data_IF_548327498901
#
_entry.id   IF_548327498901
#
_cell.length_a   1.000
_cell.length_b   1.000
_cell.length_c   1.000
_cell.angle_alpha   90.00
_cell.angle_beta   90.00
_cell.angle_gamma   90.00
#
_symmetry.space_group_name_H-M   'P 1'
#
loop_
_entity.id
_entity.type
_entity.pdbx_description
1 polymer ?
#
# COMPACT_ATOMS: atom_id res chain seq x y z
N UNK A 1 -1.22 2.09 -26.89
CA UNK A 1 -0.63 1.06 -25.79
C UNK A 1 -1.88 1.43 -24.82
N UNK A 2 -2.84 1.32 -24.23
CA UNK A 2 -2.72 1.53 -22.94
C UNK A 2 -2.15 0.91 -22.02
N UNK A 3 -1.66 2.09 -21.32
CA UNK A 3 -0.73 1.36 -20.08
C UNK A 3 -1.71 0.83 -19.23
N UNK A 4 -0.31 0.56 -18.19
CA UNK A 4 -1.39 -0.09 -16.79
C UNK A 4 -1.74 1.01 -15.80
N UNK A 5 -2.99 0.48 -14.91
CA UNK A 5 -3.27 1.68 -14.15
C UNK A 5 -2.39 1.70 -13.04
N UNK A 6 -2.03 0.68 -12.44
CA UNK A 6 -0.74 0.77 -11.04
C UNK A 6 0.20 -0.44 -11.56
N UNK A 7 1.20 -0.07 -10.54
CA UNK A 7 2.42 -0.88 -10.53
C UNK A 7 3.35 -0.67 -9.07
N UNK A 8 3.63 -1.94 -8.58
CA UNK A 8 4.41 -1.73 -7.66
C UNK A 8 5.49 -2.42 -7.10
N UNK A 9 6.54 -1.46 -7.60
CA UNK A 9 8.32 -2.14 -7.33
C UNK A 9 9.14 -1.13 -6.36
N UNK A 10 9.65 -2.44 -5.65
CA UNK A 10 10.53 -1.97 -4.64
C UNK A 10 11.97 -2.59 -4.59
N UNK A 11 12.09 -2.62 -5.83
CA UNK A 11 13.75 -2.75 -7.07
C UNK A 11 13.82 -1.13 -7.05
N UNK A 12 15.25 -0.75 -8.03
CA UNK A 12 15.81 0.33 -8.64
C UNK A 12 15.80 -0.06 -10.35
N UNK A 13 16.18 0.80 -10.74
CA UNK A 13 17.11 0.86 -12.47
C UNK A 13 15.78 0.50 -13.13
N UNK A 14 14.44 0.72 -12.84
CA UNK A 14 13.35 0.57 -13.76
C UNK A 14 12.41 1.32 -14.27
N UNK A 15 12.91 2.48 -13.88
CA UNK A 15 11.88 4.36 -14.39
C UNK A 15 11.40 3.72 -15.91
N UNK A 16 12.20 3.45 -16.64
CA UNK A 16 11.72 3.06 -18.07
C UNK A 16 10.88 1.97 -18.28
N UNK A 17 10.21 1.32 -17.47
CA UNK A 17 9.41 0.37 -17.62
C UNK A 17 7.92 0.74 -16.20
N UNK A 18 8.71 1.61 -15.75
CA UNK A 18 7.34 2.24 -14.68
C UNK A 18 7.01 3.06 -15.67
N UNK A 19 7.56 3.70 -16.39
CA UNK A 19 6.54 4.95 -17.56
C UNK A 19 5.32 4.16 -18.25
N UNK A 20 5.40 3.39 -18.21
CA UNK A 20 4.20 2.34 -18.93
C UNK A 20 3.06 2.31 -17.97
N UNK A 21 2.74 3.02 -16.82
CA UNK A 21 1.93 2.90 -15.77
C UNK A 21 1.73 3.96 -15.20
N UNK A 22 0.04 4.24 -14.90
CA UNK A 22 -0.77 5.50 -14.68
C UNK A 22 -0.03 6.18 -13.28
N UNK A 23 0.44 4.86 -12.49
CA UNK A 23 0.78 5.50 -11.13
C UNK A 23 1.80 3.87 -10.81
N UNK A 24 2.95 4.43 -9.96
CA UNK A 24 3.81 3.41 -9.38
C UNK A 24 4.17 3.90 -8.03
N UNK A 25 3.91 2.62 -7.49
CA UNK A 25 4.13 2.65 -6.29
C UNK A 25 5.65 2.16 -5.47
N UNK A 26 6.83 2.71 -4.94
CA UNK A 26 7.77 2.84 -5.01
C UNK A 26 8.51 3.21 -3.58
N UNK A 27 9.72 2.22 -3.49
CA UNK A 27 10.11 2.55 -1.92
C UNK A 27 11.21 4.55 -2.16
N UNK A 28 10.83 4.84 -1.17
CA UNK A 28 11.34 6.32 -1.68
C UNK A 28 12.68 6.55 -1.40
N UNK A 29 13.58 5.79 -0.88
CA UNK A 29 14.79 6.08 -0.80
C UNK A 29 15.80 5.29 -1.77
N UNK A 30 15.12 4.30 -2.88
CA UNK A 30 16.14 3.71 -4.15
C UNK A 30 15.82 4.96 -5.43
N UNK A 31 14.81 5.76 -5.04
CA UNK A 31 14.92 6.57 -6.59
C UNK A 31 15.19 7.94 -5.47
N UNK A 32 16.03 8.52 -6.90
CA UNK A 32 16.45 9.99 -7.43
C UNK A 32 14.96 10.91 -7.57
N UNK A 33 15.48 12.34 -6.78
CA UNK A 33 14.65 13.20 -7.68
C UNK A 33 14.46 13.26 -8.75
N UNK A 34 15.15 13.13 -9.55
CA UNK A 34 15.39 13.51 -10.79
C UNK A 34 14.99 11.84 -11.58
N UNK A 35 14.95 11.30 -11.22
CA UNK A 35 14.29 9.61 -11.50
C UNK A 35 12.55 10.10 -11.18
N UNK A 36 12.24 10.36 -10.10
CA UNK A 36 10.85 10.93 -9.98
C UNK A 36 10.52 11.93 -10.71
N UNK A 37 10.94 12.89 -10.69
CA UNK A 37 10.60 14.12 -12.02
C UNK A 37 10.71 13.31 -13.60
N UNK A 38 11.61 12.19 -13.69
CA UNK A 38 11.52 12.12 -15.23
C UNK A 38 9.81 11.09 -14.93
N UNK A 39 9.83 10.23 -14.42
CA UNK A 39 8.87 9.65 -14.24
C UNK A 39 7.09 10.53 -14.39
N UNK A 40 7.33 12.36 -13.82
CA UNK A 40 5.99 12.85 -13.57
C UNK A 40 5.71 13.49 -14.64
N UNK A 41 7.06 13.55 -15.61
CA UNK A 41 7.34 14.44 -16.84
C UNK A 41 6.37 13.45 -18.05
N UNK A 42 5.96 12.38 -17.76
CA UNK A 42 5.72 11.21 -18.24
C UNK A 42 4.43 10.73 -17.97
N UNK A 43 3.68 11.93 -17.52
CA UNK A 43 2.12 11.85 -16.82
C UNK A 43 2.17 10.37 -16.01
N UNK A 44 3.08 10.07 -14.89
CA UNK A 44 3.02 8.68 -14.27
C UNK A 44 2.82 9.72 -12.77
N UNK A 45 2.16 9.05 -11.95
CA UNK A 45 1.71 9.56 -10.39
C UNK A 45 3.14 8.33 -9.73
N UNK A 46 3.77 8.91 -9.13
CA UNK A 46 4.97 8.13 -8.34
C UNK A 46 4.37 8.73 -6.79
N UNK A 47 3.98 7.34 -6.30
CA UNK A 47 3.33 7.37 -4.76
C UNK A 47 4.71 6.85 -3.78
N UNK A 48 5.38 7.40 -2.65
CA UNK A 48 6.67 6.64 -1.68
C UNK A 48 5.74 5.80 -0.85
N UNK A 49 6.85 4.75 -0.57
CA UNK A 49 6.08 3.77 0.72
C UNK A 49 6.06 4.38 1.78
N UNK A 50 5.43 4.53 2.67
CA UNK A 50 5.14 4.98 4.18
C UNK A 50 4.42 4.26 5.38
N UNK A 51 5.12 2.96 5.78
CA UNK A 51 4.30 2.74 6.84
C UNK A 51 3.84 3.41 7.95
N UNK A 52 2.42 2.97 8.46
CA UNK A 52 2.05 4.18 9.31
C UNK A 52 1.83 3.01 11.14
N UNK A 53 2.39 1.77 11.05
CA UNK A 53 1.94 1.26 12.39
C UNK A 53 2.74 0.48 12.57
N UNK A 54 3.85 0.00 11.79
CA UNK A 54 5.71 -0.77 12.15
C UNK A 54 6.58 0.20 11.49
N UNK A 55 7.43 0.22 12.41
CA UNK A 55 8.93 0.84 12.42
C UNK A 55 10.17 -0.22 11.79
N UNK A 56 10.58 -0.30 10.53
CA UNK A 56 11.89 -1.57 10.36
C UNK A 56 12.84 -0.72 10.58
N UNK A 57 13.17 0.64 11.29
CA UNK A 57 14.68 1.21 11.53
C UNK A 57 15.00 0.72 12.79
N UNK A 58 15.96 1.64 13.38
CA UNK A 58 16.67 0.99 14.88
C UNK A 58 16.09 1.55 15.87
N UNK A 59 16.38 0.87 17.06
CA UNK A 59 15.73 0.76 18.43
C UNK A 59 14.97 2.62 18.47
N UNK A 60 13.98 2.76 18.81
CA UNK A 60 13.24 4.03 19.05
C UNK A 60 12.43 3.83 20.18
N UNK A 61 11.66 4.92 21.42
CA UNK A 61 10.97 5.05 22.15
C UNK A 61 9.93 4.73 21.93
N UNK A 62 9.42 4.99 21.02
CA UNK A 62 7.88 4.72 20.44
C UNK A 62 7.61 3.21 20.07
N UNK A 63 8.62 2.34 19.88
CA UNK A 63 8.62 1.14 19.29
C UNK A 63 8.39 -0.11 20.73
N UNK A 64 7.14 -0.95 20.38
CA UNK A 64 6.74 -2.05 21.20
C UNK A 64 8.18 -3.47 21.24
N UNK A 65 7.92 -4.38 21.71
CA UNK A 65 9.25 -5.50 21.73
C UNK A 65 8.81 -6.31 21.08
N UNK A 66 7.37 -6.30 20.14
CA UNK A 66 6.92 -7.22 19.37
C UNK A 66 6.97 -6.44 18.40
N UNK A 67 7.49 -7.61 16.99
CA UNK A 67 7.58 -7.48 15.55
C UNK A 67 6.37 -7.91 14.69
N UNK A 68 6.07 -7.45 13.12
CA UNK A 68 5.59 -8.79 12.70
C UNK A 68 6.74 -9.52 12.00
N UNK A 69 5.76 -11.25 12.55
CA UNK A 69 6.15 -11.92 11.98
C UNK A 69 6.80 -12.21 10.86
N UNK A 70 5.78 -11.88 9.85
CA UNK A 70 6.10 -12.12 8.82
C UNK A 70 7.50 -11.05 7.94
N UNK A 71 7.30 -9.71 8.49
CA UNK A 71 8.00 -8.68 7.77
C UNK A 71 8.89 -8.22 8.82
N UNK A 72 9.08 -8.37 9.96
CA UNK A 72 10.50 -7.99 10.78
C UNK A 72 10.28 -6.31 11.47
N UNK A 73 9.08 -5.50 11.24
CA UNK A 73 9.07 -4.18 11.44
C UNK A 73 8.77 -4.29 12.89
N UNK A 74 9.18 -3.35 13.71
CA UNK A 74 8.67 -3.10 15.24
C UNK A 74 7.19 -2.73 15.15
N UNK A 75 6.32 -3.00 15.68
CA UNK A 75 4.97 -2.49 15.97
C UNK A 75 5.79 -1.26 16.85
N UNK A 76 4.19 0.03 16.78
CA UNK A 76 4.79 1.10 17.06
C UNK A 76 3.89 1.83 18.45
N UNK A 77 3.60 2.34 19.17
CA UNK A 77 2.55 3.11 20.18
C UNK A 77 2.43 4.14 18.88
N UNK A 78 0.59 4.25 18.62
CA UNK A 78 1.07 4.93 17.45
C UNK A 78 0.21 6.60 17.27
N UNK A 79 -0.32 6.58 19.11
CA UNK A 79 -0.53 8.19 19.42
C UNK A 79 1.22 9.07 20.32
N UNK A 80 2.29 8.07 20.06
CA UNK A 80 3.81 8.40 20.48
C UNK A 80 3.47 9.63 19.75
N UNK A 81 4.00 10.96 20.31
CA UNK A 81 4.47 12.25 19.56
C UNK A 81 5.92 11.80 18.56
N UNK A 82 6.85 11.18 19.23
CA UNK A 82 7.97 10.89 18.21
C UNK A 82 7.53 9.81 17.02
N UNK A 83 6.92 8.90 17.61
CA UNK A 83 6.13 8.43 16.30
C UNK A 83 5.68 9.15 15.54
N UNK A 84 3.99 10.14 15.63
CA UNK A 84 3.45 11.04 15.15
C UNK A 84 4.01 12.23 13.70
N UNK A 85 5.55 12.50 14.57
CA UNK A 85 6.06 13.56 14.26
C UNK A 85 7.17 12.64 13.46
N UNK A 86 8.02 11.36 13.36
CA UNK A 86 8.65 11.08 12.55
C UNK A 86 8.16 10.63 11.07
N UNK A 87 6.74 10.06 11.07
CA UNK A 87 5.84 9.84 9.89
C UNK A 87 5.45 11.12 9.30
N UNK A 88 4.87 12.22 9.93
CA UNK A 88 5.17 13.08 8.95
C UNK A 88 6.04 13.88 8.30
N UNK A 89 6.83 13.87 8.78
CA UNK A 89 8.25 14.24 8.62
C UNK A 89 8.65 13.12 7.38
N UNK A 90 8.55 11.86 7.39
CA UNK A 90 8.75 11.53 6.90
C UNK A 90 7.59 11.36 4.81
N UNK A 91 6.63 12.14 5.58
CA UNK A 91 5.55 11.98 4.56
C UNK A 91 5.95 13.16 3.48
N UNK A 92 6.56 14.15 4.37
CA UNK A 92 6.21 15.23 3.69
C UNK A 92 7.75 15.51 3.25
N UNK A 93 9.04 14.84 3.75
CA UNK A 93 10.54 14.56 2.53
C UNK A 93 9.81 14.09 1.34
N UNK A 94 8.68 12.94 1.19
CA UNK A 94 8.52 12.57 -0.29
C UNK A 94 8.04 13.49 -0.75
N UNK A 95 6.94 13.98 -0.57
CA UNK A 95 6.60 14.84 -1.38
C UNK A 95 7.77 16.62 -1.92
N UNK A 96 8.42 16.83 -0.94
CA UNK A 96 9.71 17.44 -1.17
C UNK A 96 10.50 17.26 -1.93
N UNK A 97 10.26 15.72 -2.35
CA UNK A 97 11.42 15.00 -3.98
C UNK A 97 10.42 14.82 -4.63
N UNK A 98 8.55 15.43 -4.87
CA UNK A 98 8.09 15.62 -6.06
C UNK A 98 7.52 13.94 -6.21
N UNK A 99 7.23 13.66 -5.18
CA UNK A 99 6.39 12.49 -5.18
C UNK A 99 5.44 13.03 -5.20
N UNK A 100 4.30 12.25 -5.79
CA UNK A 100 2.86 12.64 -6.79
C UNK A 100 2.05 12.50 -5.42
N UNK A 101 2.41 11.38 -4.50
CA UNK A 101 1.65 11.00 -3.43
C UNK A 101 2.06 10.17 -2.32
N UNK A 102 1.27 9.32 -1.67
CA UNK A 102 1.98 8.64 -0.91
C UNK A 102 1.25 7.11 -0.75
N UNK A 103 1.87 5.88 -0.76
CA UNK A 103 0.96 4.88 -0.22
C UNK A 103 1.25 4.52 0.89
N UNK A 104 0.47 4.38 1.55
CA UNK A 104 0.25 4.21 3.44
C UNK A 104 -0.08 2.11 3.78
N UNK A 105 0.71 2.40 4.15
CA UNK A 105 1.27 0.61 4.38
C UNK A 105 1.11 0.26 6.21
N UNK A 106 0.80 -1.23 6.49
CA UNK A 106 0.69 -1.74 7.83
C UNK A 106 -0.50 -1.00 8.50
N UNK A 107 -1.68 -0.83 7.93
CA UNK A 107 -2.64 0.19 8.36
C UNK A 107 -3.81 -1.35 8.87
N UNK A 108 -3.22 -2.93 9.23
CA UNK A 108 -4.23 -4.22 9.69
C UNK A 108 -3.98 -4.22 11.29
N UNK A 109 -4.10 -3.23 11.92
CA UNK A 109 -3.19 -2.67 13.04
C UNK A 109 -4.79 -3.53 14.41
N UNK A 110 -5.98 -3.12 13.58
CA UNK A 110 -6.73 -4.04 14.18
C UNK A 110 -6.94 -5.46 14.36
N UNK A 111 -5.91 -6.38 14.01
CA UNK A 111 -6.02 -7.58 14.31
C UNK A 111 -4.76 -7.89 15.34
N UNK A 112 -3.96 -6.96 15.74
CA UNK A 112 -3.06 -7.17 16.89
C UNK A 112 -3.22 -6.27 18.06
N UNK A 113 -3.47 -5.25 17.74
CA UNK A 113 -3.88 -3.81 18.50
C UNK A 113 -4.78 -3.02 17.96
N UNK A 114 -6.06 -3.89 18.86
CA UNK A 114 -7.48 -3.13 18.10
C UNK A 114 -7.69 -1.62 19.02
N UNK A 115 -6.99 -1.71 20.01
CA UNK A 115 -7.36 -0.29 21.33
C UNK A 115 -6.29 0.62 20.29
N UNK A 116 -5.52 0.31 19.43
CA UNK A 116 -4.79 1.79 18.88
C UNK A 116 -5.62 2.06 17.64
N UNK A 117 -6.83 1.45 16.78
CA UNK A 117 -7.59 1.48 15.62
C UNK A 117 -7.61 3.28 16.27
N UNK A 118 -8.07 3.83 16.79
CA UNK A 118 -8.54 5.68 17.26
C UNK A 118 -7.37 5.87 16.70
N UNK A 119 -6.24 6.17 17.26
CA UNK A 119 -5.04 6.54 17.13
C UNK A 119 -4.21 6.37 15.90
N UNK A 120 -4.39 5.41 15.11
CA UNK A 120 -4.66 5.16 13.63
C UNK A 120 -5.08 6.43 12.94
N UNK A 121 -6.66 6.40 12.82
CA UNK A 121 -7.29 7.22 12.58
C UNK A 121 -6.59 8.34 12.70
N UNK A 122 -6.38 9.23 14.05
CA UNK A 122 -6.00 10.55 14.13
C UNK A 122 -4.59 10.58 13.31
N UNK A 123 -3.60 9.94 13.25
CA UNK A 123 -2.69 9.92 12.62
C UNK A 123 -3.03 10.22 11.00
N UNK A 124 -3.93 9.41 10.76
CA UNK A 124 -4.25 9.36 9.25
C UNK A 124 -4.79 10.27 9.05
N UNK A 125 -5.70 11.06 9.56
CA UNK A 125 -6.46 12.44 9.73
C UNK A 125 -5.16 13.88 9.38
N UNK A 126 -4.56 13.71 10.46
CA UNK A 126 -3.26 14.20 10.46
C UNK A 126 -2.49 14.40 8.89
N UNK A 127 -2.29 13.09 8.79
CA UNK A 127 -1.82 13.15 7.54
C UNK A 127 -2.12 13.25 6.20
N UNK A 128 -3.61 12.79 6.18
CA UNK A 128 -4.56 13.96 5.17
C UNK A 128 -4.20 15.75 5.05
N UNK A 129 -4.36 15.88 6.46
CA UNK A 129 -4.83 17.35 6.32
C UNK A 129 -3.38 18.21 5.68
N UNK A 130 -2.30 17.69 6.15
CA UNK A 130 -0.30 18.08 6.15
C UNK A 130 -0.50 18.26 4.38
N UNK A 131 -0.73 16.84 4.27
CA UNK A 131 -0.01 16.38 2.48
C UNK A 131 -1.11 16.62 1.49
N UNK A 132 -2.35 17.40 1.50
CA UNK A 132 -3.39 17.67 0.72
C UNK A 132 -2.57 18.69 -0.37
N UNK A 133 -2.87 18.58 -1.49
CA UNK A 133 -3.73 17.93 -2.33
C UNK A 133 -3.26 16.33 -2.77
N UNK A 134 -2.18 16.04 -2.20
CA UNK A 134 -0.72 14.72 -2.54
C UNK A 134 -1.91 13.56 -2.51
N UNK A 135 -1.81 12.64 -3.78
CA UNK A 135 -2.82 11.58 -3.46
C UNK A 135 -2.49 10.45 -2.39
N UNK A 136 -3.35 9.94 -1.74
CA UNK A 136 -3.13 9.21 -0.74
C UNK A 136 -3.60 7.34 -1.03
N UNK A 137 -3.18 6.18 -1.54
CA UNK A 137 -3.39 5.00 -1.31
C UNK A 137 -3.06 4.53 0.05
N UNK A 138 -4.40 3.76 0.74
CA UNK A 138 -4.03 2.61 1.70
C UNK A 138 -4.01 1.38 1.65
N UNK A 139 -2.91 0.31 2.02
CA UNK A 139 -3.24 -0.48 1.88
C UNK A 139 -3.73 -1.62 2.69
N UNK A 140 -5.16 -2.03 2.21
CA UNK A 140 -6.21 -2.19 3.00
C UNK A 140 -7.05 -1.54 3.91
N UNK A 141 -6.56 -1.48 5.48
CA UNK A 141 -7.35 -0.69 6.29
C UNK A 141 -8.94 -0.95 6.53
N UNK A 142 -9.24 -2.17 6.31
CA UNK A 142 -10.68 -2.26 6.19
C UNK A 142 -11.17 -1.91 7.81
N UNK A 143 -10.47 -2.27 8.81
CA UNK A 143 -11.08 -2.09 10.30
C UNK A 143 -11.04 -0.65 10.67
N UNK A 144 -11.05 0.25 9.85
CA UNK A 144 -11.10 2.04 9.54
C UNK A 144 -12.06 2.30 8.59
N UNK A 145 -13.05 1.01 8.44
CA UNK A 145 -13.98 1.86 7.65
C UNK A 145 -15.47 2.03 8.00
N UNK A 146 -16.26 3.08 8.13
CA UNK A 146 -15.75 3.78 6.69
C UNK A 146 -15.33 4.98 6.96
N UNK A 147 -14.45 5.70 7.90
CA UNK A 147 -13.88 6.46 8.31
C UNK A 147 -12.67 6.93 7.34
N UNK A 148 -12.03 5.68 6.96
CA UNK A 148 -11.25 5.57 5.88
C UNK A 148 -11.16 6.37 4.28
N UNK A 149 -12.56 6.22 3.90
CA UNK A 149 -12.41 6.79 2.45
C UNK A 149 -13.05 8.38 2.34
N UNK A 150 -12.81 8.51 3.81
CA UNK A 150 -12.53 10.17 3.91
C UNK A 150 -11.07 10.88 3.89
N UNK A 151 -10.85 10.08 4.08
CA UNK A 151 -8.88 10.45 4.46
C UNK A 151 -8.17 9.93 3.22
N UNK A 152 -8.39 9.49 2.40
CA UNK A 152 -7.71 8.56 1.42
C UNK A 152 -8.42 8.46 -0.24
N UNK A 153 -7.86 8.99 -1.41
CA UNK A 153 -8.10 8.87 -2.84
C UNK A 153 -8.47 7.47 -3.82
N UNK A 154 -7.36 6.53 -2.74
CA UNK A 154 -7.98 4.88 -3.25
C UNK A 154 -7.52 4.12 -2.15
N UNK A 155 -7.82 2.89 -2.29
CA UNK A 155 -7.55 1.55 -1.36
C UNK A 155 -6.91 0.38 -2.26
N UNK A 156 -5.70 0.02 -1.92
CA UNK A 156 -5.22 -1.47 -2.33
C UNK A 156 -5.53 -2.39 -1.90
N UNK A 157 -6.01 -3.44 -2.58
CA UNK A 157 -6.53 -4.74 -1.69
C UNK A 157 -5.42 -5.56 -2.22
N UNK A 158 -4.16 -5.94 -0.59
CA UNK A 158 -3.63 -7.14 -1.18
C UNK A 158 -3.70 -7.80 -0.19
N UNK A 159 -3.29 -9.14 -0.47
CA UNK A 159 -3.80 -9.58 -1.86
C UNK A 159 -5.23 -10.12 -1.70
N UNK A 160 -5.63 -9.99 -3.00
CA UNK A 160 -7.19 -10.65 -3.25
C UNK A 160 -7.30 -11.04 -3.34
N UNK A 161 -6.63 -12.21 -4.55
CA UNK A 161 -7.15 -13.41 -4.74
C UNK A 161 -5.96 -14.81 -4.82
N UNK A 162 -4.13 -14.22 -5.04
CA UNK A 162 -3.54 -15.36 -4.18
C UNK A 162 -2.00 -14.67 -3.94
N UNK A 163 -1.81 -15.30 -3.11
CA UNK A 163 -1.03 -15.15 -1.86
C UNK A 163 -0.03 -15.53 -1.85
N UNK A 164 1.37 -15.61 -1.63
CA UNK A 164 2.69 -15.91 -0.68
C UNK A 164 2.16 -16.86 0.26
N UNK A 165 2.55 -18.07 0.40
CA UNK A 165 2.60 -18.57 1.22
C UNK A 165 3.47 -18.99 1.67
N UNK A 166 3.29 -19.55 3.33
CA UNK A 166 4.55 -19.35 4.65
C UNK A 166 5.69 -20.64 4.19
N UNK A 167 5.61 -21.69 3.34
CA UNK A 167 6.54 -22.69 2.59
C UNK A 167 7.45 -21.79 1.41
N UNK A 168 7.18 -20.73 0.96
CA UNK A 168 7.82 -19.58 -0.05
C UNK A 168 6.88 -19.85 -1.02
N UNK A 169 5.72 -20.67 -1.33
CA UNK A 169 5.00 -20.79 -2.86
C UNK A 169 4.02 -20.10 -2.75
N UNK A 170 3.03 -20.20 -4.36
CA UNK A 170 2.00 -19.34 -3.81
C UNK A 170 0.54 -19.98 -4.54
N UNK A 171 -0.57 -19.39 -3.79
CA UNK A 171 -1.70 -19.89 -4.01
C UNK A 171 -3.15 -19.69 -3.84
N UNK A 172 -4.65 -19.46 -4.30
CA UNK A 172 -5.47 -19.04 -4.38
C UNK A 172 -5.74 -19.03 -2.38
N UNK A 173 -6.31 -17.88 -2.25
CA UNK A 173 -7.26 -17.76 -0.97
C UNK A 173 -7.99 -18.74 -1.10
N UNK A 174 -8.30 -19.47 0.57
CA UNK A 174 -9.39 -20.46 0.49
C UNK A 174 -10.80 -20.29 -0.20
N UNK A 175 -11.23 -20.86 -0.34
CA UNK A 175 -12.74 -20.27 -0.95
C UNK A 175 -13.50 -19.39 0.07
N UNK A 176 -13.73 -19.88 1.37
CA UNK A 176 -14.49 -19.42 2.47
C UNK A 176 -13.67 -17.41 2.34
N UNK A 177 -12.34 -17.17 2.50
CA UNK A 177 -11.57 -16.27 2.32
C UNK A 177 -11.82 -15.26 1.25
N UNK A 178 -12.03 -16.13 0.24
CA UNK A 178 -12.29 -14.99 -1.03
C UNK A 178 -13.59 -14.54 -0.79
N UNK A 179 -14.41 -15.70 -0.52
CA UNK A 179 -16.37 -14.63 0.09
C UNK A 179 -16.03 -13.65 0.99
N UNK A 180 -15.03 -13.86 2.18
CA UNK A 180 -14.79 -12.33 2.68
C UNK A 180 -14.01 -11.28 1.79
N UNK A 181 -13.34 -11.93 1.10
CA UNK A 181 -12.75 -10.82 0.56
C UNK A 181 -13.64 -9.89 -1.23
N UNK A 182 -14.18 -10.66 -1.34
CA UNK A 182 -15.66 -10.66 -2.08
C UNK A 182 -16.08 -9.06 -1.27
N UNK A 183 -16.47 -9.72 -0.27
CA UNK A 183 -17.60 -8.77 0.56
C UNK A 183 -16.97 -7.65 0.94
N UNK A 184 -16.01 -7.32 1.28
CA UNK A 184 -15.28 -6.09 1.81
C UNK A 184 -15.14 -5.69 0.39
N UNK A 185 -14.43 -6.09 -1.07
CA UNK A 185 -14.76 -5.35 -2.08
C UNK A 185 -15.91 -4.78 -2.94
N UNK A 186 -17.50 -5.01 -2.55
CA UNK A 186 -18.41 -5.01 -2.51
C UNK A 186 -18.47 -3.42 -1.66
N UNK A 187 -18.06 -2.93 -0.47
CA UNK A 187 -18.28 -2.51 0.75
C UNK A 187 -17.24 -1.43 -0.05
N UNK A 188 -16.07 -1.61 -0.20
CA UNK A 188 -15.13 -0.55 -0.66
C UNK A 188 -15.42 -0.08 -1.84
N UNK A 189 -16.58 -0.36 -3.09
CA UNK A 189 -17.42 0.13 -3.97
C UNK A 189 -18.16 1.04 -3.71
N UNK A 190 -18.61 0.91 -2.33
CA UNK A 190 -19.59 2.39 -1.77
C UNK A 190 -19.03 3.82 -1.42
N UNK A 191 -17.90 3.62 -1.30
CA UNK A 191 -16.95 4.49 -0.68
C UNK A 191 -16.37 5.39 -2.27
N UNK A 192 -16.12 6.42 -2.49
CA UNK A 192 -15.64 7.13 -3.49
C UNK A 192 -14.41 7.77 -3.38
N UNK A 193 -13.81 6.54 -3.16
CA UNK A 193 -11.92 6.01 -3.57
C UNK A 193 -11.69 4.76 -4.78
N UNK A 194 -10.97 5.34 -5.42
CA UNK A 194 -10.08 4.60 -6.42
C UNK A 194 -9.72 3.08 -6.06
N UNK A 195 -10.26 1.93 -6.34
CA UNK A 195 -9.93 0.60 -5.89
C UNK A 195 -8.98 -0.39 -6.83
N UNK A 196 -8.15 -1.14 -6.34
CA UNK A 196 -7.11 -1.94 -7.13
C UNK A 196 -6.77 -2.97 -6.31
N UNK A 197 -6.69 -3.92 -7.22
CA UNK A 197 -5.98 -5.12 -6.23
C UNK A 197 -4.50 -5.55 -6.51
N UNK A 198 -3.75 -5.63 -5.66
CA UNK A 198 -2.41 -6.65 -5.92
C UNK A 198 -3.05 -7.90 -5.66
N UNK A 199 -1.62 -8.61 -5.99
CA UNK A 199 -1.77 -10.45 -5.69
C UNK A 199 -0.21 -11.31 -6.20
N UNK A 200 -0.16 -11.76 -5.57
CA UNK A 200 1.24 -12.71 -5.69
C UNK A 200 1.12 -13.74 -6.39
N UNK A 201 1.86 -14.39 -7.45
CA UNK A 201 2.23 -15.17 -8.50
C UNK A 201 3.19 -15.62 -9.31
N UNK A 202 3.90 -16.78 -9.35
CA UNK A 202 4.22 -17.49 -9.95
C UNK A 202 3.85 -18.39 -11.08
N UNK A 203 3.01 -18.33 -11.50
CA UNK A 203 2.49 -18.87 -12.55
C UNK A 203 1.82 -17.77 -13.23
N UNK A 204 1.45 -18.54 -14.91
CA UNK A 204 0.49 -17.64 -15.52
C UNK A 204 -0.91 -18.28 -15.04
N UNK A 205 -1.67 -19.56 -14.78
CA UNK A 205 -2.52 -19.67 -14.20
C UNK A 205 -3.05 -19.13 -13.21
N UNK A 206 -2.11 -18.98 -12.21
CA UNK A 206 -2.37 -17.94 -10.95
C UNK A 206 -2.41 -16.80 -11.30
N UNK A 207 -1.60 -16.23 -12.25
CA UNK A 207 -1.92 -14.62 -12.87
C UNK A 207 -3.31 -14.58 -13.54
N UNK A 208 -3.63 -15.47 -14.02
CA UNK A 208 -5.42 -14.94 -14.85
C UNK A 208 -6.42 -15.56 -13.70
N UNK A 209 -5.72 -16.28 -13.13
CA UNK A 209 -7.13 -16.31 -11.64
C UNK A 209 -7.31 -15.02 -11.19
N UNK A 210 -6.18 -14.46 -10.85
CA UNK A 210 -6.10 -12.95 -10.01
C UNK A 210 -6.92 -11.52 -10.85
N UNK A 211 -6.46 -11.64 -11.86
CA UNK A 211 -6.77 -10.99 -12.77
C UNK A 211 -8.34 -10.90 -13.18
N UNK A 212 -8.85 -12.17 -13.36
CA UNK A 212 -9.93 -12.18 -14.01
C UNK A 212 -11.21 -11.82 -12.84
N UNK A 213 -10.45 -12.64 -11.30
CA UNK A 213 -11.28 -12.18 -10.26
C UNK A 213 -11.35 -10.61 -10.22
N UNK A 214 -10.17 -9.86 -9.84
CA UNK A 214 -10.20 -8.60 -9.66
C UNK A 214 -11.13 -7.92 -10.61
N UNK A 215 -11.19 -8.44 -12.46
CA UNK A 215 -11.90 -7.74 -12.70
C UNK A 215 -13.59 -8.06 -12.52
N UNK A 216 -13.89 -8.59 -11.75
CA UNK A 216 -15.57 -9.12 -11.64
C UNK A 216 -15.71 -7.82 -10.71
N UNK A 217 -14.88 -7.25 -9.79
CA UNK A 217 -15.00 -6.23 -8.64
C UNK A 217 -14.24 -4.48 -9.31
N UNK A 218 -13.86 -4.61 -10.37
CA UNK A 218 -13.53 -3.40 -11.41
C UNK A 218 -12.28 -2.94 -11.03
N UNK A 219 -11.85 -3.90 -10.27
CA UNK A 219 -10.00 -3.46 -9.79
C UNK A 219 -8.96 -3.53 -10.44
N UNK A 220 -8.75 -2.42 -11.18
CA UNK A 220 -7.12 -2.80 -11.74
C UNK A 220 -6.03 -3.62 -11.05
N UNK A 221 -5.64 -4.71 -11.71
CA UNK A 221 -5.08 -5.97 -10.99
C UNK A 221 -3.10 -5.73 -11.28
N UNK A 222 -2.21 -5.43 -10.40
CA UNK A 222 -1.03 -6.20 -10.37
C UNK A 222 -0.69 -7.37 -9.99
N UNK A 223 -0.14 -8.14 -10.29
CA UNK A 223 0.19 -9.14 -10.12
C UNK A 223 1.99 -9.29 -10.47
N UNK A 224 2.57 -9.84 -9.13
CA UNK A 224 4.38 -9.50 -8.91
C UNK A 224 4.36 -10.75 -8.21
N UNK A 225 6.04 -10.69 -7.47
CA UNK A 225 6.27 -11.73 -6.62
C UNK A 225 5.97 -10.97 -5.52
N UNK A 226 6.42 -11.80 -4.38
CA UNK A 226 5.95 -11.25 -2.76
C UNK A 226 7.44 -10.24 -2.71
N UNK A 227 8.60 -9.82 -3.33
CA UNK A 227 9.43 -9.00 -3.27
C UNK A 227 9.05 -7.24 -3.80
N UNK A 228 8.10 -8.08 -5.06
CA UNK A 228 7.46 -6.89 -5.83
C UNK A 228 8.77 -6.04 -6.31
N UNK A 229 9.64 -7.14 -7.08
CA UNK A 229 10.97 -6.66 -7.69
C UNK A 229 10.86 -7.15 -9.49
N UNK A 230 9.37 -7.58 -9.91
CA UNK A 230 8.98 -8.15 -10.90
C UNK A 230 7.58 -7.28 -11.67
N UNK A 231 7.94 -6.36 -12.87
CA UNK A 231 6.76 -5.59 -13.29
C UNK A 231 6.31 -6.89 -14.22
#
# INVERSE_FOLDING_TARGET
MAGGEIAFYYGADQAAKLAGYRRVVLQGDLYTTDEVRWLLDRDVQPLGYLSLTEDPGPSMPWQRTEHNPDWGGAFVYVDDPGWVTHVLDQAMTMLRRDFAGLFLDTLNIELTFPDEVPHLLDLMTRLRAETYPAYLLANRGFGLLPGLGELVDGVLFESFSVRWTDDGGYSPWPPDTLTVHAQYAERLRELDVDLYALDYADTAELTEFAVRRARQFHMPCFVSNRELTRL
#
